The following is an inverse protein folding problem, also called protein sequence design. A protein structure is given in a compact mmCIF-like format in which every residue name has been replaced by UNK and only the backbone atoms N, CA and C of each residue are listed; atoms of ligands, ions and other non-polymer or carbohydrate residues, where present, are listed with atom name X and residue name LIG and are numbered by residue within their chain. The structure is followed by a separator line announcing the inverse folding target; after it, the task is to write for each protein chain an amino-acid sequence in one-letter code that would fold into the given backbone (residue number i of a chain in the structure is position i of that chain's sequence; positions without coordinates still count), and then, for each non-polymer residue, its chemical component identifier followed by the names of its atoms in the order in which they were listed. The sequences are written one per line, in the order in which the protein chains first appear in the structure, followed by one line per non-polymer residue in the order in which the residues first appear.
data_IF_005853300491
#
_entry.id   IF_005853300491
#
_cell.length_a   1.000
_cell.length_b   1.000
_cell.length_c   1.000
_cell.angle_alpha   90.00
_cell.angle_beta   90.00
_cell.angle_gamma   90.00
#
_symmetry.space_group_name_H-M   'P 1'
#
loop_
_entity.id
_entity.type
_entity.pdbx_description
1 polymer ?
#
# COMPACT_ATOMS: atom_id res chain seq x y z
N UNK A 1 10.10 14.38 -17.07
CA UNK A 1 10.12 14.56 -15.47
C UNK A 1 10.29 13.24 -14.85
N UNK A 2 10.83 12.70 -14.01
CA UNK A 2 11.46 11.91 -13.47
C UNK A 2 10.12 11.03 -12.74
N UNK A 3 9.65 10.36 -12.80
CA UNK A 3 8.27 9.40 -11.80
C UNK A 3 8.50 9.88 -10.60
N UNK A 4 9.93 9.84 -10.05
CA UNK A 4 10.32 9.62 -8.39
C UNK A 4 10.15 11.00 -8.14
N UNK A 5 10.21 12.05 -8.76
CA UNK A 5 10.53 13.43 -8.62
C UNK A 5 9.04 13.71 -8.08
N UNK A 6 7.59 13.73 -9.36
CA UNK A 6 6.58 13.67 -9.38
C UNK A 6 5.57 13.27 -8.50
N UNK A 7 6.29 11.97 -7.57
CA UNK A 7 5.31 11.09 -6.37
C UNK A 7 6.21 11.93 -5.35
N UNK A 8 7.46 12.71 -5.13
CA UNK A 8 7.96 13.55 -4.39
C UNK A 8 6.90 14.61 -3.99
N UNK A 9 6.93 15.10 -5.22
CA UNK A 9 6.37 16.79 -5.34
C UNK A 9 4.66 17.15 -5.10
N UNK A 10 4.42 15.47 -5.37
CA UNK A 10 2.99 15.33 -4.85
C UNK A 10 2.83 15.40 -3.31
N UNK A 11 3.47 14.19 -2.50
CA UNK A 11 3.42 14.12 -1.22
C UNK A 11 4.42 15.75 -0.37
N UNK A 12 5.01 16.46 -0.71
CA UNK A 12 5.62 17.56 -0.19
C UNK A 12 4.39 18.51 -0.36
N UNK A 13 3.24 18.65 -1.48
CA UNK A 13 2.53 19.57 -1.64
C UNK A 13 1.46 19.69 -1.08
N UNK A 14 0.84 18.03 -0.69
CA UNK A 14 -0.26 17.71 0.03
C UNK A 14 0.20 18.21 1.57
N UNK A 15 1.62 17.60 1.94
CA UNK A 15 1.89 17.46 3.39
C UNK A 15 1.78 18.96 3.59
N UNK A 16 2.47 20.38 3.02
CA UNK A 16 2.62 21.60 3.19
C UNK A 16 0.89 21.87 3.16
N UNK A 17 0.08 21.84 2.30
CA UNK A 17 -1.68 21.99 2.37
C UNK A 17 -2.12 21.76 3.78
N UNK A 18 -2.18 20.24 3.88
CA UNK A 18 -2.39 20.17 5.22
C UNK A 18 -1.91 20.59 6.31
N UNK A 19 -0.43 20.92 6.67
CA UNK A 19 0.22 21.21 8.05
C UNK A 19 -0.58 23.05 7.53
N UNK A 20 -0.63 23.72 6.48
CA UNK A 20 -0.97 24.87 6.75
C UNK A 20 -2.40 24.85 6.85
N UNK A 21 -3.16 23.93 6.45
CA UNK A 21 -4.95 24.03 6.83
C UNK A 21 -5.00 23.60 8.76
N UNK A 22 -4.19 22.88 9.20
CA UNK A 22 -3.64 22.52 10.39
C UNK A 22 -3.82 23.88 10.99
N UNK A 23 -2.96 24.59 11.13
CA UNK A 23 -2.09 26.23 11.73
C UNK A 23 -3.38 26.83 11.30
N UNK A 24 -3.70 26.87 10.38
CA UNK A 24 -4.88 28.36 9.91
C UNK A 24 -6.48 27.33 10.99
N UNK A 25 -6.76 26.70 11.20
CA UNK A 25 -7.42 26.42 11.97
C UNK A 25 -7.27 26.33 13.85
N UNK A 26 -5.89 25.99 13.97
CA UNK A 26 -5.70 26.72 15.31
C UNK A 26 -5.68 27.71 15.52
N UNK A 27 -5.21 28.53 14.65
CA UNK A 27 -5.10 29.82 14.90
C UNK A 27 -6.70 30.92 14.98
N UNK A 28 -7.75 30.13 13.96
CA UNK A 28 -9.10 30.83 13.82
C UNK A 28 -9.57 29.72 15.46
N UNK A 29 -8.83 28.73 16.19
CA UNK A 29 -9.78 28.65 17.35
C UNK A 29 -9.66 29.40 18.80
N UNK A 30 -8.62 29.83 18.06
CA UNK A 30 -7.90 30.92 19.27
C UNK A 30 -7.72 31.99 19.01
N UNK A 31 -8.18 32.74 17.92
CA UNK A 31 -8.86 34.11 17.62
C UNK A 31 -10.36 34.57 17.90
N UNK A 32 -11.03 33.07 17.36
CA UNK A 32 -12.53 33.61 17.67
C UNK A 32 -13.20 33.26 19.54
N UNK A 33 -13.15 34.52 20.11
CA UNK A 33 -13.64 33.87 21.45
C UNK A 33 -14.85 33.64 21.30
N UNK A 34 -15.93 34.26 20.78
CA UNK A 34 -17.47 34.28 21.23
C UNK A 34 -18.20 33.31 20.54
N UNK A 35 -17.99 32.10 19.51
CA UNK A 35 -18.85 31.66 18.22
C UNK A 35 -18.31 29.76 18.78
N UNK A 36 -18.99 29.62 19.86
CA UNK A 36 -19.36 27.57 20.26
C UNK A 36 -19.38 27.12 18.42
N UNK A 37 -20.26 27.37 18.07
CA UNK A 37 -20.69 27.05 16.97
C UNK A 37 -19.59 26.64 15.90
N UNK A 38 -19.02 28.10 15.49
CA UNK A 38 -17.44 28.18 14.77
C UNK A 38 -16.71 27.33 14.99
N UNK A 39 -16.39 27.67 16.76
CA UNK A 39 -14.91 26.49 17.25
C UNK A 39 -15.46 25.13 16.83
N UNK A 40 -16.59 24.70 17.45
CA UNK A 40 -16.78 23.24 16.73
C UNK A 40 -16.56 22.55 15.62
N UNK A 41 -16.85 23.60 14.25
CA UNK A 41 -17.06 23.29 12.72
C UNK A 41 -15.27 23.34 12.68
N UNK A 42 -14.62 23.95 13.08
CA UNK A 42 -12.79 24.11 12.90
C UNK A 42 -12.36 22.51 13.73
N UNK A 43 -12.79 22.35 14.62
CA UNK A 43 -12.65 21.42 15.36
C UNK A 43 -12.68 20.37 14.32
N UNK A 44 -13.72 20.03 13.90
CA UNK A 44 -14.24 18.76 13.17
C UNK A 44 -13.30 18.88 11.83
N UNK A 45 -13.00 19.91 11.11
CA UNK A 45 -12.22 20.16 10.21
C UNK A 45 -10.65 19.44 10.76
N UNK A 46 -10.27 20.05 11.72
CA UNK A 46 -8.67 19.77 11.64
C UNK A 46 -8.71 18.34 12.26
N UNK A 47 -9.65 17.52 12.81
CA UNK A 47 -9.57 16.18 12.65
C UNK A 47 -9.96 15.39 11.80
N UNK A 48 -11.13 15.89 10.94
CA UNK A 48 -10.82 15.14 9.17
C UNK A 48 -9.21 15.30 8.70
N UNK A 49 -8.65 16.52 8.88
CA UNK A 49 -7.17 16.81 8.05
C UNK A 49 -6.21 16.00 8.90
N UNK A 50 -6.26 16.26 10.19
CA UNK A 50 -5.34 14.84 11.12
C UNK A 50 -5.90 13.55 10.57
N UNK A 51 -6.65 12.98 10.32
CA UNK A 51 -7.38 11.69 10.05
C UNK A 51 -7.08 11.36 8.23
N UNK A 52 -6.74 12.36 7.50
CA UNK A 52 -6.60 12.29 6.31
C UNK A 52 -4.66 11.78 6.33
N UNK A 53 -4.14 12.71 7.16
CA UNK A 53 -3.29 12.59 6.96
C UNK A 53 -2.59 11.29 7.79
N UNK A 54 -2.90 10.82 8.42
CA UNK A 54 -2.49 9.32 9.49
C UNK A 54 -2.72 8.51 8.18
N UNK A 55 -3.79 8.54 6.79
CA UNK A 55 -3.93 7.91 5.81
C UNK A 55 -2.71 7.26 4.71
N UNK A 56 -1.83 6.13 5.11
CA UNK A 56 -1.02 5.80 4.22
C UNK A 56 -1.44 6.26 2.69
N UNK A 57 -2.69 6.09 2.60
CA UNK A 57 -2.96 5.99 0.48
C UNK A 57 -3.40 7.62 0.18
N UNK A 58 -3.73 8.70 1.62
CA UNK A 58 -3.49 10.07 0.97
C UNK A 58 -2.29 10.77 0.27
N UNK A 59 -1.37 10.07 1.19
CA UNK A 59 0.15 10.40 0.71
C UNK A 59 0.74 9.45 -0.77
N UNK A 60 0.37 8.69 -0.44
CA UNK A 60 0.57 7.32 -1.55
C UNK A 60 -0.47 6.90 -2.09
N UNK A 61 -1.35 7.60 -2.95
CA UNK A 61 -2.28 7.26 -3.69
C UNK A 61 -2.49 5.59 -4.21
N UNK A 62 -1.48 5.34 -4.66
CA UNK A 62 -0.85 3.85 -5.48
C UNK A 62 -1.05 2.94 -4.42
N UNK A 63 -1.06 2.81 -3.30
CA UNK A 63 -1.71 1.99 -1.64
C UNK A 63 -3.03 2.11 -1.65
N UNK A 64 -3.79 2.66 -2.15
CA UNK A 64 -5.29 2.65 -2.10
C UNK A 64 -6.31 1.55 -2.76
N UNK A 65 -7.14 1.76 -2.98
CA UNK A 65 -8.30 1.48 -4.06
C UNK A 65 -7.66 1.88 -5.37
N UNK A 66 -8.26 0.87 -6.75
CA UNK A 66 -7.83 1.44 -7.64
C UNK A 66 -8.38 0.44 -8.86
N UNK A 67 -9.31 1.71 -9.62
CA UNK A 67 -9.81 1.14 -10.84
C UNK A 67 -8.78 -0.22 -11.76
N UNK A 68 -9.02 -1.11 -11.61
CA UNK A 68 -8.77 -2.13 -12.72
C UNK A 68 -9.30 -3.12 -13.73
N UNK A 69 -9.18 -3.12 -15.12
CA UNK A 69 -10.13 -4.29 -15.58
C UNK A 69 -9.65 -6.12 -15.50
N UNK A 70 -10.52 -6.52 -14.25
CA UNK A 70 -10.41 -7.75 -13.94
C UNK A 70 -10.41 -8.35 -15.00
N UNK A 71 -10.82 -8.25 -16.08
CA UNK A 71 -10.66 -9.62 -17.28
C UNK A 71 -9.11 -9.62 -17.83
N UNK A 72 -8.22 -8.72 -17.63
CA UNK A 72 -7.08 -8.62 -17.71
C UNK A 72 -6.10 -9.36 -17.11
N UNK A 73 -6.73 -10.01 -16.06
CA UNK A 73 -6.11 -10.63 -14.45
C UNK A 73 -6.23 -11.91 -14.95
N UNK A 74 -5.30 -12.74 -15.14
CA UNK A 74 -5.11 -13.94 -15.41
C UNK A 74 -5.63 -14.79 -14.13
N UNK A 75 -5.88 -16.33 -14.66
CA UNK A 75 -6.71 -16.74 -13.46
C UNK A 75 -5.74 -17.42 -12.29
N UNK A 76 -4.96 -17.90 -13.01
CA UNK A 76 -3.37 -17.99 -12.22
C UNK A 76 -2.16 -17.77 -12.78
N UNK A 77 -1.08 -17.51 -11.97
CA UNK A 77 0.26 -17.20 -12.04
C UNK A 77 0.90 -17.31 -11.06
N UNK A 78 2.40 -17.96 -10.88
CA UNK A 78 3.40 -17.98 -9.90
C UNK A 78 4.28 -18.09 -10.21
N UNK A 79 5.67 -17.52 -9.93
CA UNK A 79 6.99 -17.52 -9.98
C UNK A 79 7.23 -19.29 -10.39
N UNK A 80 8.53 -18.96 -11.50
CA UNK A 80 8.50 -20.21 -11.45
C UNK A 80 9.59 -20.77 -10.29
N UNK A 81 9.62 -22.23 -9.95
CA UNK A 81 10.87 -22.79 -9.23
C UNK A 81 10.44 -21.98 -7.90
N UNK A 82 9.24 -21.26 -7.45
CA UNK A 82 9.09 -20.60 -6.23
C UNK A 82 9.58 -21.41 -4.73
N UNK A 83 10.28 -20.98 -4.38
CA UNK A 83 10.81 -21.35 -2.93
C UNK A 83 10.18 -21.47 -1.43
N UNK A 84 9.23 -20.52 -1.54
CA UNK A 84 8.24 -20.13 -0.57
C UNK A 84 6.74 -20.63 -1.00
N UNK A 85 5.98 -20.90 0.48
CA UNK A 85 4.20 -21.25 -0.16
C UNK A 85 3.81 -20.35 1.34
N UNK A 86 2.93 -19.57 0.90
CA UNK A 86 2.08 -19.25 1.82
C UNK A 86 0.55 -19.43 2.29
N UNK A 87 0.09 -20.16 2.74
CA UNK A 87 -1.57 -19.95 3.22
C UNK A 87 -2.28 -18.54 3.84
N UNK A 88 -3.05 -17.80 2.79
CA UNK A 88 -3.27 -16.46 3.20
C UNK A 88 -4.81 -16.48 3.81
N UNK A 89 -5.29 -16.43 4.97
CA UNK A 89 -6.86 -17.09 5.57
C UNK A 89 -7.21 -15.60 4.92
N UNK A 90 -8.26 -15.44 4.41
CA UNK A 90 -9.18 -14.26 3.95
C UNK A 90 -10.92 -14.36 4.48
N UNK A 91 -11.45 -13.77 4.84
CA UNK A 91 -13.11 -13.88 4.63
C UNK A 91 -13.86 -14.78 3.50
N UNK A 92 -14.69 -15.39 4.08
CA UNK A 92 -15.37 -16.37 2.79
C UNK A 92 -16.06 -15.43 1.95
N UNK A 93 -16.77 -14.22 2.19
CA UNK A 93 -17.60 -13.33 1.32
C UNK A 93 -16.51 -13.08 -0.06
N UNK A 94 -14.92 -13.45 0.05
CA UNK A 94 -13.83 -12.96 -1.22
C UNK A 94 -13.51 -14.58 -2.06
N UNK A 95 -14.50 -15.73 -1.61
CA UNK A 95 -14.53 -17.01 -2.13
C UNK A 95 -14.41 -16.69 -4.16
N UNK A 96 -14.13 -17.12 -4.44
CA UNK A 96 -14.09 -17.09 -6.08
C UNK A 96 -13.43 -15.54 -7.32
N UNK A 97 -12.70 -14.72 -5.44
CA UNK A 97 -12.54 -13.63 -6.31
C UNK A 97 -10.62 -13.70 -6.40
N UNK A 98 -9.92 -12.74 -7.33
CA UNK A 98 -8.33 -13.25 -7.30
C UNK A 98 -7.71 -12.63 -6.43
N UNK A 99 -6.51 -13.04 -5.84
CA UNK A 99 -5.36 -12.10 -5.41
C UNK A 99 -4.13 -11.92 -6.09
N UNK A 100 -3.94 -10.63 -5.87
CA UNK A 100 -2.66 -10.54 -6.97
C UNK A 100 -1.82 -10.47 -5.96
N UNK A 101 -0.54 -10.52 -5.79
CA UNK A 101 0.50 -10.41 -4.92
C UNK A 101 1.69 -10.38 -5.73
N UNK A 102 2.81 -9.55 -4.84
CA UNK A 102 3.98 -9.56 -5.42
C UNK A 102 5.19 -8.95 -3.93
N UNK A 103 6.31 -9.44 -3.73
CA UNK A 103 7.67 -9.57 -3.22
C UNK A 103 8.70 -8.60 -3.55
N UNK A 104 9.21 -8.90 -3.28
CA UNK A 104 10.87 -8.49 -3.31
C UNK A 104 11.50 -9.21 -4.14
N UNK A 105 12.72 -9.60 -4.87
CA UNK A 105 13.38 -10.61 -5.16
C UNK A 105 13.89 -11.47 -4.44
N UNK A 106 13.91 -12.87 -4.43
CA UNK A 106 15.46 -13.58 -3.24
C UNK A 106 16.37 -12.99 -4.11
N UNK A 107 17.49 -13.08 -2.87
CA UNK A 107 19.48 -13.05 -3.49
C UNK A 107 19.20 -14.57 -3.55
N UNK A 108 20.17 -15.53 -4.47
CA UNK A 108 20.05 -16.61 -3.84
C UNK A 108 21.27 -17.26 -3.63
N UNK A 109 22.17 -15.73 -3.74
CA UNK A 109 23.82 -15.78 -3.06
C UNK A 109 23.90 -15.44 -1.44
N UNK A 110 22.84 -14.64 -0.68
CA UNK A 110 22.62 -14.14 0.33
C UNK A 110 21.49 -14.06 0.46
N UNK A 111 20.23 -14.55 1.21
CA UNK A 111 19.03 -14.55 2.03
C UNK A 111 19.00 -13.47 2.95
N UNK A 112 20.03 -12.91 3.80
CA UNK A 112 19.97 -11.91 4.60
C UNK A 112 20.40 -11.00 4.28
N UNK A 113 20.96 -10.85 2.65
CA UNK A 113 20.79 -9.59 2.15
C UNK A 113 19.70 -8.59 1.86
N UNK A 114 20.20 -6.98 2.43
CA UNK A 114 19.23 -6.07 2.33
C UNK A 114 19.63 -5.31 1.09
N UNK A 115 18.53 -4.73 0.36
CA UNK A 115 18.67 -4.11 -0.94
C UNK A 115 18.55 -2.62 -0.59
N UNK A 116 19.65 -1.53 -1.06
CA UNK A 116 20.15 -0.72 -0.70
C UNK A 116 18.48 0.46 -0.81
N UNK A 117 17.65 -0.06 -1.84
CA UNK A 117 16.55 0.52 -2.52
C UNK A 117 15.45 0.13 -2.72
N UNK A 118 13.80 0.07 -2.71
CA UNK A 118 12.69 -0.62 -3.43
C UNK A 118 13.42 -0.94 -4.98
N UNK A 119 13.73 -0.14 -5.25
CA UNK A 119 14.24 -0.41 -6.99
C UNK A 119 14.50 -1.80 -7.13
N UNK A 120 15.68 -1.48 -6.69
CA UNK A 120 16.81 -3.25 -6.80
C UNK A 120 15.84 -4.32 -6.20
N UNK A 121 15.27 -4.24 -5.02
CA UNK A 121 14.77 -4.97 -4.54
C UNK A 121 13.41 -5.80 -5.37
N UNK A 122 12.55 -5.09 -6.26
CA UNK A 122 11.26 -5.45 -6.52
C UNK A 122 12.22 -5.67 -8.43
N UNK A 123 12.93 -4.77 -8.58
CA UNK A 123 13.57 -4.52 -10.45
C UNK A 123 12.55 -5.19 -10.87
N UNK A 124 12.83 -6.25 -11.92
CA UNK A 124 11.78 -6.74 -12.89
C UNK A 124 10.17 -7.18 -12.94
N UNK A 125 9.89 -7.43 -11.45
CA UNK A 125 8.86 -7.98 -10.60
C UNK A 125 8.70 -9.11 -11.16
N UNK A 126 9.73 -10.32 -10.97
CA UNK A 126 10.01 -11.48 -11.31
C UNK A 126 9.03 -11.90 -10.26
N UNK A 127 9.16 -11.96 -8.85
CA UNK A 127 8.56 -12.69 -7.86
C UNK A 127 6.86 -11.92 -7.42
N UNK A 128 6.26 -12.40 -8.54
CA UNK A 128 4.95 -11.68 -8.19
C UNK A 128 3.71 -13.05 -8.84
N UNK A 129 2.80 -12.88 -8.69
CA UNK A 129 1.64 -14.24 -8.78
C UNK A 129 0.07 -13.55 -9.17
N UNK A 130 -0.59 -14.13 -9.43
CA UNK A 130 -2.39 -14.47 -9.15
C UNK A 130 -2.95 -15.66 -8.58
N UNK A 131 -3.65 -15.87 -7.91
CA UNK A 131 -4.35 -17.01 -7.35
C UNK A 131 -5.68 -16.86 -6.62
N UNK A 132 -6.46 -17.84 -7.14
CA UNK A 132 -7.74 -17.64 -6.56
C UNK A 132 -8.24 -18.26 -5.16
N UNK A 133 -9.12 -17.18 -4.43
CA UNK A 133 -9.21 -17.79 -3.44
C UNK A 133 -10.47 -18.61 -3.26
N UNK A 134 -10.14 -19.77 -2.46
CA UNK A 134 -10.91 -20.91 -2.45
C UNK A 134 -11.27 -21.54 -1.14
N UNK A 135 -12.77 -21.09 -0.13
CA UNK A 135 -12.63 -21.83 0.96
C UNK A 135 -12.05 -21.02 1.94
N UNK A 136 -12.24 -19.47 1.63
CA UNK A 136 -11.67 -18.02 2.46
C UNK A 136 -10.12 -18.82 2.70
N UNK A 137 -9.16 -19.31 1.87
CA UNK A 137 -7.82 -19.30 1.26
C UNK A 137 -7.48 -19.37 0.36
N UNK A 138 -6.15 -18.79 0.14
CA UNK A 138 -5.18 -18.27 -0.97
C UNK A 138 -3.91 -18.47 -0.63
N UNK A 139 -3.55 -19.64 -1.93
CA UNK A 139 -2.33 -20.22 -1.48
C UNK A 139 -1.27 -19.10 -2.77
N UNK A 140 -0.24 -18.70 -1.69
CA UNK A 140 0.56 -17.36 -2.34
C UNK A 140 1.79 -18.89 -2.93
N UNK A 141 2.64 -18.31 -3.78
CA UNK A 141 3.65 -18.87 -4.34
C UNK A 141 4.68 -17.95 -4.80
N UNK A 142 5.48 -17.59 -3.92
CA UNK A 142 6.62 -17.02 -4.13
C UNK A 142 8.72 -17.47 -4.13
N UNK A 143 9.28 -16.71 -4.54
CA UNK A 143 10.74 -17.04 -3.93
C UNK A 143 10.41 -16.00 -2.63
N UNK A 144 11.31 -16.54 -1.59
CA UNK A 144 11.21 -16.13 -0.35
C UNK A 144 12.43 -14.55 -0.46
N UNK A 145 11.44 -13.37 -0.25
CA UNK A 145 11.68 -12.39 -0.46
C UNK A 145 13.19 -11.81 0.31
N UNK A 146 13.55 -10.86 0.22
CA UNK A 146 15.08 -10.15 0.60
C UNK A 146 14.22 -8.77 1.39
N UNK A 147 14.83 -7.89 2.53
CA UNK A 147 14.70 -7.03 3.11
C UNK A 147 15.03 -5.84 2.20
N UNK A 148 14.72 -4.93 2.08
CA UNK A 148 15.24 -3.22 1.14
C UNK A 148 15.25 -2.36 2.50
N UNK A 149 16.04 -1.35 2.22
CA UNK A 149 15.93 0.25 2.48
C UNK A 149 15.05 0.89 2.20
N UNK A 150 13.99 1.82 3.00
CA UNK A 150 13.61 2.90 2.34
C UNK A 150 13.78 4.32 2.53
N UNK A 151 13.33 5.24 2.18
CA UNK A 151 13.45 6.75 2.52
C UNK A 151 14.36 7.01 4.11
N UNK A 152 15.62 7.69 3.96
CA UNK A 152 16.12 8.02 5.48
C UNK A 152 16.64 6.99 5.86
N UNK A 153 17.18 5.28 5.22
CA UNK A 153 17.44 4.39 4.99
C UNK A 153 17.37 3.22 6.55
N UNK A 154 15.57 3.60 6.37
CA UNK A 154 14.59 3.15 7.35
C UNK A 154 15.13 1.11 6.23
N UNK A 155 15.22 0.13 6.89
CA UNK A 155 15.35 -0.78 6.79
C UNK A 155 13.70 -1.83 6.92
N UNK A 156 13.20 -2.32 5.82
CA UNK A 156 11.96 -3.30 5.92
C UNK A 156 12.36 -4.44 6.01
N UNK A 157 11.85 -5.41 6.63
CA UNK A 157 11.91 -6.38 6.78
C UNK A 157 11.32 -7.42 5.30
N UNK A 158 11.69 -8.57 5.66
CA UNK A 158 11.12 -9.01 4.18
C UNK A 158 9.79 -9.69 4.37
N UNK A 159 8.88 -9.07 2.97
CA UNK A 159 7.35 -9.26 3.14
C UNK A 159 6.68 -9.43 2.19
N UNK A 160 5.34 -9.48 1.85
CA UNK A 160 4.38 -9.38 0.19
C UNK A 160 3.70 -8.65 0.55
N UNK A 161 3.59 -7.82 -0.68
CA UNK A 161 2.17 -7.52 -0.95
C UNK A 161 1.40 -8.12 -1.24
N UNK A 162 -0.03 -7.70 -1.18
CA UNK A 162 -1.35 -8.12 -2.29
C UNK A 162 -2.74 -7.26 -2.07
N UNK A 163 -3.23 -7.49 -2.99
CA UNK A 163 -4.28 -6.74 -3.09
C UNK A 163 -5.32 -7.78 -3.94
N UNK A 164 -7.00 -7.98 -3.06
CA UNK A 164 -8.15 -8.80 -3.91
C UNK A 164 -8.80 -7.50 -5.24
N UNK A 165 -9.06 -8.55 -6.30
CA UNK A 165 -9.96 -8.55 -7.01
C UNK A 165 -11.05 -9.09 -7.17
N UNK A 166 -11.96 -7.91 -7.21
CA UNK A 166 -13.49 -8.08 -7.05
C UNK A 166 -13.77 -8.49 -8.36
N UNK A 167 -14.71 -10.01 -8.42
CA UNK A 167 -15.52 -10.53 -9.77
C UNK A 167 -16.45 -9.78 -10.17
N UNK A 168 -17.04 -8.87 -9.33
CA UNK A 168 -18.17 -8.18 -9.94
C UNK A 168 -17.87 -6.42 -10.24
N UNK A 169 -16.62 -5.75 -9.40
CA UNK A 169 -16.56 -5.05 -8.86
C UNK A 169 -14.78 -4.21 -10.24
N UNK A 170 -14.62 -3.62 -10.94
CA UNK A 170 -13.51 -2.90 -11.55
C UNK A 170 -12.48 -2.89 -10.72
N UNK A 171 -12.74 -2.99 -8.99
CA UNK A 171 -12.07 -2.47 -8.59
C UNK A 171 -10.92 -3.63 -7.75
N UNK A 172 -9.33 -3.12 -7.74
CA UNK A 172 -8.61 -4.23 -6.95
C UNK A 172 -8.87 -2.82 -5.42
N UNK A 173 -8.65 -3.84 -4.28
CA UNK A 173 -8.15 -3.39 -3.24
C UNK A 173 -7.63 -2.47 -2.78
N UNK A 174 -7.08 -1.69 -1.95
CA UNK A 174 -5.83 -1.42 -1.36
C UNK A 174 -4.61 -2.44 -1.25
N UNK A 175 -3.45 -2.06 -1.03
CA UNK A 175 -2.35 -2.98 -0.49
C UNK A 175 -2.50 -3.40 0.58
N UNK A 176 -2.45 -4.98 1.00
CA UNK A 176 -2.18 -5.34 2.43
C UNK A 176 -0.69 -6.09 1.87
N UNK A 177 -0.34 -5.61 3.76
CA UNK A 177 1.35 -6.31 3.63
C UNK A 177 1.60 -7.31 4.23
N UNK A 178 1.91 -8.63 4.09
CA UNK A 178 2.06 -9.19 4.93
C UNK A 178 3.67 -9.69 5.49
N UNK A 179 4.72 -9.29 6.90
CA UNK A 179 5.78 -9.68 6.66
C UNK A 179 5.97 -11.30 6.97
N UNK A 180 7.17 -11.62 6.51
CA UNK A 180 7.48 -13.02 7.04
C UNK A 180 9.01 -13.13 7.38
#
# INVERSE_FOLDING_TARGET
MDMNLRIWLHFIILAIILLFTITHMLYMLIAFDNYTITKLFYIIIMLGAIYLLLQPHTLLPFLGNSAFPATVIVDEKYPKEYSYQYVLDLPKHNDDKKVIYWAAKEDKEDNNKIFENPWLAYDNYENVGVTKIKNGQAIIKLHLPNGYKVGMGKEIKPHFHYRICCNKNIMLSQVYTVYI
#
